data_IF_897412490420
#
_entry.id   IF_897412490420
#
_cell.length_a   1.000
_cell.length_b   1.000
_cell.length_c   1.000
_cell.angle_alpha   90.00
_cell.angle_beta   90.00
_cell.angle_gamma   90.00
#
_symmetry.space_group_name_H-M   'P 1'
#
loop_
_entity.id
_entity.type
_entity.pdbx_description
1 polymer ?
#
# COMPACT_ATOMS: atom_id res chain seq x y z
N UNK A 1 12.91 -22.40 -4.65
CA UNK A 1 12.09 -21.32 -5.64
C UNK A 1 10.95 -20.46 -5.16
N UNK A 2 10.81 -19.23 -5.32
CA UNK A 2 9.68 -18.98 -4.20
C UNK A 2 11.02 -17.26 -3.81
N UNK A 3 11.01 -16.90 -4.92
CA UNK A 3 11.65 -15.35 -5.30
C UNK A 3 10.32 -14.78 -3.97
N UNK A 4 11.34 -14.27 -3.17
CA UNK A 4 10.89 -13.26 -2.03
C UNK A 4 11.00 -12.04 -3.14
N UNK A 5 9.68 -11.29 -3.39
CA UNK A 5 9.98 -10.45 -3.78
C UNK A 5 9.31 -9.41 -2.81
N UNK A 6 10.81 -8.95 -2.56
CA UNK A 6 11.35 -7.92 -1.48
C UNK A 6 10.31 -6.56 -2.70
N UNK A 7 8.74 -6.50 -2.30
CA UNK A 7 8.43 -5.48 -2.59
C UNK A 7 9.68 -4.45 -1.98
N UNK A 8 10.20 -3.65 -2.32
CA UNK A 8 11.05 -2.19 -1.87
C UNK A 8 10.78 -1.11 -2.56
N UNK A 9 10.36 0.20 -1.77
CA UNK A 9 10.12 1.53 -2.50
C UNK A 9 11.80 1.68 -3.25
N UNK A 10 11.49 2.09 -4.53
CA UNK A 10 12.68 2.32 -5.29
C UNK A 10 12.87 3.70 -5.60
N UNK A 11 13.59 4.30 -5.94
CA UNK A 11 13.99 5.48 -6.15
C UNK A 11 12.93 6.69 -6.28
N UNK A 12 12.27 6.38 -7.27
CA UNK A 12 11.20 6.72 -7.97
C UNK A 12 9.67 6.60 -7.03
N UNK A 13 9.70 5.63 -6.19
CA UNK A 13 8.63 5.84 -5.13
C UNK A 13 8.98 6.59 -4.10
N UNK A 14 10.72 6.55 -3.88
CA UNK A 14 11.09 7.98 -2.74
C UNK A 14 10.41 9.33 -3.41
N UNK A 15 10.81 9.88 -4.88
CA UNK A 15 10.73 11.01 -5.26
C UNK A 15 9.26 11.15 -5.30
N UNK A 16 8.19 10.26 -5.39
CA UNK A 16 6.71 10.24 -5.65
C UNK A 16 6.47 10.61 -3.50
N UNK A 17 6.81 9.87 -3.05
CA UNK A 17 6.64 10.17 -1.91
C UNK A 17 7.25 11.68 -0.84
N UNK A 18 8.43 11.76 -1.89
CA UNK A 18 8.87 13.25 -1.34
C UNK A 18 7.84 14.43 -2.32
N UNK A 19 7.28 14.17 -3.07
CA UNK A 19 6.21 15.18 -3.86
C UNK A 19 4.66 15.16 -2.77
N UNK A 20 4.44 14.23 -2.81
CA UNK A 20 3.66 14.28 -2.17
C UNK A 20 3.50 14.49 -0.49
N UNK A 21 4.85 14.86 -0.34
CA UNK A 21 5.02 15.42 1.09
C UNK A 21 4.78 16.73 1.14
N UNK A 22 5.40 17.54 0.08
CA UNK A 22 5.51 18.75 -0.88
C UNK A 22 4.03 19.24 -0.87
N UNK A 23 3.46 18.61 -0.88
CA UNK A 23 1.53 19.16 -0.94
C UNK A 23 0.71 18.83 0.22
N UNK A 24 1.60 18.83 1.53
CA UNK A 24 1.08 18.23 3.14
C UNK A 24 0.52 16.76 2.97
N UNK A 25 0.73 15.96 2.10
CA UNK A 25 0.14 14.75 2.52
C UNK A 25 1.28 13.91 3.40
N UNK A 26 0.53 13.56 4.79
CA UNK A 26 1.58 12.69 5.33
C UNK A 26 2.47 11.60 5.46
N UNK A 27 3.36 11.73 5.84
CA UNK A 27 4.92 10.63 5.32
C UNK A 27 3.91 9.31 5.41
N UNK A 28 3.40 8.78 6.06
CA UNK A 28 2.55 7.01 5.72
C UNK A 28 1.65 7.18 4.93
N UNK A 29 0.64 8.26 4.21
CA UNK A 29 -0.03 8.14 3.39
C UNK A 29 0.57 8.02 1.93
N UNK A 30 1.62 9.25 1.73
CA UNK A 30 2.59 9.22 1.09
C UNK A 30 3.63 8.10 0.35
N UNK A 31 3.88 7.13 1.57
CA UNK A 31 4.86 5.98 1.30
C UNK A 31 3.71 4.65 0.86
N UNK A 32 2.83 4.97 1.38
CA UNK A 32 1.61 3.90 1.13
C UNK A 32 0.91 4.37 -0.36
N UNK A 33 1.38 5.52 -1.05
CA UNK A 33 0.74 6.12 -2.57
C UNK A 33 1.89 5.50 -3.13
N UNK A 34 3.37 5.91 -2.76
CA UNK A 34 4.33 5.34 -3.42
C UNK A 34 4.49 4.40 -3.65
N UNK A 35 4.09 3.07 -2.66
CA UNK A 35 4.73 1.82 -3.09
C UNK A 35 2.91 1.31 -4.27
N UNK A 36 1.79 1.53 -4.03
CA UNK A 36 1.20 1.54 -4.89
C UNK A 36 1.10 2.19 -6.27
N UNK A 37 2.47 2.90 -6.19
CA UNK A 37 2.56 3.38 -8.11
C UNK A 37 2.90 2.94 -8.58
N UNK A 38 4.12 2.00 -8.91
CA UNK A 38 4.56 0.87 -9.16
C UNK A 38 3.92 -0.46 -9.59
N UNK A 39 2.98 -0.46 -8.50
CA UNK A 39 1.89 -1.77 -8.38
C UNK A 39 0.42 -1.83 -8.33
N UNK A 40 0.36 -2.59 -9.07
CA UNK A 40 -1.02 -2.87 -10.09
C UNK A 40 -2.05 -3.06 -8.65
N UNK A 41 -1.83 -4.26 -8.03
CA UNK A 41 -2.32 -3.74 -6.42
C UNK A 41 -1.40 -4.54 -5.26
N UNK A 42 -1.70 -4.24 -4.13
CA UNK A 42 -1.19 -4.46 -2.81
C UNK A 42 -1.36 -4.87 -2.10
N UNK A 43 -1.38 -6.35 -0.73
CA UNK A 43 -2.38 -6.26 0.05
C UNK A 43 -1.78 -5.24 1.15
N UNK A 44 -2.54 -5.28 2.39
CA UNK A 44 -1.92 -4.56 3.62
C UNK A 44 -0.76 -5.09 4.47
N UNK A 45 -0.72 -6.12 4.37
CA UNK A 45 0.81 -6.99 4.36
C UNK A 45 2.16 -6.20 3.70
N UNK A 46 2.14 -6.54 2.02
CA UNK A 46 2.79 -6.36 1.33
C UNK A 46 3.57 -4.81 1.56
N UNK A 47 2.68 -3.55 1.84
CA UNK A 47 2.57 -2.23 2.34
C UNK A 47 3.41 -2.42 3.43
N UNK A 48 2.93 -3.13 4.29
CA UNK A 48 3.80 -2.99 5.87
C UNK A 48 5.25 -3.61 5.47
N UNK A 49 5.47 -4.45 4.70
CA UNK A 49 7.09 -4.59 4.34
C UNK A 49 7.78 -4.27 3.49
N UNK A 50 6.48 -3.69 2.76
CA UNK A 50 7.31 -2.33 1.37
C UNK A 50 7.77 -1.21 2.46
N UNK A 51 6.93 -0.56 3.13
CA UNK A 51 7.03 0.68 3.73
C UNK A 51 7.83 0.67 4.98
N UNK A 52 7.57 -0.09 4.98
CA UNK A 52 8.28 -0.68 7.02
C UNK A 52 7.20 -0.25 7.91
N UNK A 53 5.91 0.80 7.59
CA UNK A 53 4.98 0.89 8.05
C UNK A 53 4.31 -0.21 9.43
N UNK A 54 3.80 0.16 10.14
CA UNK A 54 2.84 -1.11 11.05
C UNK A 54 1.48 -0.73 10.67
N UNK A 55 1.00 -2.37 10.48
CA UNK A 55 -0.66 -2.52 10.33
C UNK A 55 -1.22 -1.69 10.86
N UNK A 56 -1.05 -0.66 11.77
CA UNK A 56 -2.06 0.65 12.28
C UNK A 56 -2.06 1.53 11.60
N UNK A 57 -0.89 1.96 11.42
CA UNK A 57 -0.07 2.81 10.68
C UNK A 57 -0.55 2.86 9.04
N UNK A 58 -0.43 1.43 8.38
CA UNK A 58 -0.99 1.32 7.13
C UNK A 58 -2.72 1.24 7.00
N UNK A 59 -3.26 0.82 7.94
CA UNK A 59 -4.96 0.74 7.87
C UNK A 59 -5.54 2.19 8.28
N UNK A 60 -4.70 3.12 9.03
CA UNK A 60 -4.90 4.59 8.56
C UNK A 60 -5.01 5.12 7.33
N UNK A 61 -3.41 4.83 6.94
CA UNK A 61 -3.23 5.93 5.58
C UNK A 61 -4.07 5.09 4.65
N UNK A 62 -4.50 3.75 4.58
CA UNK A 62 -5.23 3.19 3.74
C UNK A 62 -6.68 3.91 3.87
N UNK A 63 -6.94 4.15 4.60
CA UNK A 63 -8.63 4.55 5.27
C UNK A 63 -8.49 5.82 4.83
N UNK A 64 -7.64 6.81 5.20
CA UNK A 64 -7.44 8.26 4.45
C UNK A 64 -7.48 8.31 3.43
N UNK A 65 -6.89 7.97 2.74
CA UNK A 65 -6.88 7.46 0.99
C UNK A 65 -8.10 6.79 0.50
N UNK A 66 -8.49 5.88 0.69
CA UNK A 66 -9.82 5.65 0.67
C UNK A 66 -11.03 6.48 0.43
N UNK A 67 -11.22 7.33 1.85
CA UNK A 67 -12.04 8.36 2.12
C UNK A 67 -11.47 9.48 1.28
N UNK A 68 -10.68 10.00 0.66
CA UNK A 68 -10.44 10.80 -0.46
C UNK A 68 -10.43 10.70 -1.47
N UNK A 69 -10.84 8.96 -2.08
CA UNK A 69 -10.80 9.20 -3.59
C UNK A 69 -9.69 8.09 -4.16
N UNK A 70 -8.31 8.05 -3.21
CA UNK A 70 -7.19 7.84 -4.03
C UNK A 70 -6.99 6.66 -3.86
N UNK A 71 -7.14 5.98 -3.59
CA UNK A 71 -7.16 4.33 -3.54
C UNK A 71 -8.49 3.77 -3.63
N UNK A 72 -8.33 2.15 -4.16
CA UNK A 72 -9.88 1.50 -4.27
C UNK A 72 -9.26 0.13 -3.37
N UNK A 73 -10.72 -0.12 -2.10
CA UNK A 73 -10.00 -1.07 -1.38
C UNK A 73 -11.04 -2.71 -1.81
N UNK A 74 -9.86 -3.56 -2.37
CA UNK A 74 -10.97 -4.63 -3.05
C UNK A 74 -10.96 -6.01 -2.27
N UNK A 75 -11.60 -6.31 -1.85
CA UNK A 75 -12.57 -7.32 -0.79
C UNK A 75 -11.93 -8.69 -1.76
N UNK A 76 -10.87 -9.65 -2.15
CA UNK A 76 -10.68 -10.44 -2.52
C UNK A 76 -11.99 -11.74 -2.54
N UNK A 77 -12.40 -12.25 -3.03
CA UNK A 77 -13.66 -12.91 -2.84
C UNK A 77 -13.58 -14.48 -3.59
N UNK A 78 -13.18 -14.70 -1.89
CA UNK A 78 -12.84 -15.86 -1.55
C UNK A 78 -13.21 -17.25 -2.59
N UNK A 79 -11.98 -17.53 -3.30
CA UNK A 79 -11.72 -19.14 -4.36
C UNK A 79 -10.53 -19.75 -3.73
N UNK A 80 -11.55 -20.55 -2.71
CA UNK A 80 -10.44 -21.96 -2.18
C UNK A 80 -9.97 -21.60 -1.01
N UNK A 81 -10.11 -22.05 0.04
CA UNK A 81 -9.34 -22.84 1.35
C UNK A 81 -9.00 -21.57 2.40
N UNK A 82 -9.06 -22.08 3.57
CA UNK A 82 -8.33 -21.88 4.74
C UNK A 82 -7.79 -20.48 4.74
N UNK A 83 -8.17 -19.40 4.54
CA UNK A 83 -7.33 -18.21 5.45
C UNK A 83 -8.31 -17.04 5.82
N UNK A 84 -8.13 -16.10 6.19
CA UNK A 84 -8.83 -14.38 6.33
C UNK A 84 -8.96 -13.83 5.45
N UNK A 85 -9.79 -13.08 5.24
CA UNK A 85 -9.90 -12.34 3.63
C UNK A 85 -8.51 -11.27 3.87
N UNK A 86 -8.04 -11.17 2.63
CA UNK A 86 -6.90 -10.41 2.30
C UNK A 86 -7.85 -9.23 2.17
N UNK A 87 -7.43 -8.03 2.05
CA UNK A 87 -7.40 -6.85 1.71
C UNK A 87 -6.78 -6.52 0.74
N UNK A 88 -6.95 -6.28 -0.58
CA UNK A 88 -6.14 -5.53 -1.91
C UNK A 88 -6.54 -4.06 -1.76
N UNK A 89 -5.32 -3.26 -2.46
CA UNK A 89 -5.58 -1.98 -2.09
C UNK A 89 -5.00 -1.86 -4.05
N UNK A 90 -5.42 -0.68 -4.84
CA UNK A 90 -4.90 -0.30 -6.02
C UNK A 90 -5.08 1.58 -5.98
N UNK A 91 -4.56 2.46 -6.68
CA UNK A 91 -4.92 3.36 -7.18
C UNK A 91 -5.77 3.22 -8.33
#
# INVERSE_FOLDING_TARGET
MGSENIISLDDKGYEVASLLQSIDVPRIEALSIACLFNVEELSSQDIEKATGLRQPEVSVAMRSLYERGWVEERDEKRTKCRGRPAKYYSL
#
